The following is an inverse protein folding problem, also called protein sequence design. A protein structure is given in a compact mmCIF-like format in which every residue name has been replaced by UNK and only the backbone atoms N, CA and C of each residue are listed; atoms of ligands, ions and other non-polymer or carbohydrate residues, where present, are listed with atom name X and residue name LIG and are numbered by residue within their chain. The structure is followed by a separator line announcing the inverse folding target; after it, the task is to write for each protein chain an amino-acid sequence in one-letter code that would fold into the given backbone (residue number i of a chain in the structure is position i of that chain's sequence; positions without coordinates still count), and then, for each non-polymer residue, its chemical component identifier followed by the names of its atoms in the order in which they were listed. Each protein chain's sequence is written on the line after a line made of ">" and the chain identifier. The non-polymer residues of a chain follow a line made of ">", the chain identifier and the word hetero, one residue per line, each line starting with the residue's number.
data_IF_080877275141
#
_entry.id   IF_080877275141
#
_cell.length_a   1.000
_cell.length_b   1.000
_cell.length_c   1.000
_cell.angle_alpha   90.00
_cell.angle_beta   90.00
_cell.angle_gamma   90.00
#
_symmetry.space_group_name_H-M   'P 1'
#
loop_
_entity.id
_entity.type
_entity.pdbx_description
1 polymer ?
#
# COMPACT_ATOMS: atom_id res chain seq x y z
N UNK A 1 -14.31 -22.69 1.12
CA UNK A 1 -14.09 -21.73 2.34
C UNK A 1 -15.71 -22.17 3.04
N UNK A 2 -15.60 -22.44 4.24
CA UNK A 2 -16.75 -22.72 5.50
C UNK A 2 -16.98 -22.07 6.12
N UNK A 3 -19.00 -21.66 5.70
CA UNK A 3 -19.71 -20.29 5.93
C UNK A 3 -19.61 -20.50 7.97
N UNK A 4 -19.60 -19.38 8.17
CA UNK A 4 -20.14 -19.66 9.79
C UNK A 4 -21.16 -18.27 9.70
N UNK A 5 -22.53 -18.64 10.32
CA UNK A 5 -23.43 -17.86 10.60
C UNK A 5 -23.72 -17.39 11.91
N UNK A 6 -24.08 -16.06 12.14
CA UNK A 6 -24.51 -15.66 13.79
C UNK A 6 -23.04 -16.40 14.70
N UNK A 7 -21.68 -16.14 14.59
CA UNK A 7 -20.58 -16.79 14.85
C UNK A 7 -20.13 -15.87 16.15
N UNK A 8 -18.61 -16.19 16.35
CA UNK A 8 -18.07 -15.77 17.37
C UNK A 8 -16.40 -15.56 16.90
N UNK A 9 -15.32 -14.95 17.33
CA UNK A 9 -14.13 -14.99 17.34
C UNK A 9 -13.62 -16.39 17.97
N UNK A 10 -14.21 -16.96 19.02
CA UNK A 10 -13.75 -18.38 19.45
C UNK A 10 -13.80 -19.30 18.54
N UNK A 11 -15.37 -18.89 17.54
CA UNK A 11 -15.60 -20.38 16.56
C UNK A 11 -14.98 -20.05 15.82
N UNK A 12 -14.43 -19.24 14.88
CA UNK A 12 -13.47 -18.65 13.89
C UNK A 12 -12.00 -19.26 14.11
N UNK A 13 -11.76 -18.89 15.21
CA UNK A 13 -10.54 -19.48 15.68
C UNK A 13 -10.45 -20.95 15.83
N UNK A 14 -11.43 -21.67 16.42
CA UNK A 14 -11.73 -23.32 16.25
C UNK A 14 -11.66 -23.49 14.55
N UNK A 15 -12.38 -23.06 14.01
CA UNK A 15 -12.26 -23.63 12.48
C UNK A 15 -11.22 -23.42 11.63
N UNK A 16 -10.29 -22.37 12.10
CA UNK A 16 -8.78 -22.40 11.48
C UNK A 16 -7.97 -23.77 11.70
N UNK A 17 -8.18 -23.77 13.01
CA UNK A 17 -7.88 -25.16 13.76
C UNK A 17 -8.13 -26.65 12.50
N UNK A 18 -9.68 -26.71 12.97
CA UNK A 18 -10.42 -27.58 12.12
C UNK A 18 -9.48 -27.90 10.67
N UNK A 19 -9.40 -26.42 10.10
CA UNK A 19 -9.73 -26.29 8.33
C UNK A 19 -7.61 -27.05 8.30
N UNK A 20 -7.09 -26.60 9.22
CA UNK A 20 -5.50 -26.63 8.93
C UNK A 20 -5.85 -28.23 9.38
N UNK A 21 -6.13 -28.84 10.07
CA UNK A 21 -6.46 -30.52 10.26
C UNK A 21 -6.66 -31.09 9.47
N UNK A 22 -7.90 -30.91 8.30
CA UNK A 22 -8.47 -31.41 7.37
C UNK A 22 -7.50 -31.07 6.02
N UNK A 23 -6.46 -30.43 5.66
CA UNK A 23 -5.86 -29.74 4.68
C UNK A 23 -4.13 -30.33 5.61
N UNK A 24 -4.39 -31.09 6.14
CA UNK A 24 -2.73 -32.07 6.46
C UNK A 24 -1.88 -30.70 6.60
N UNK A 25 -1.87 -29.63 6.50
CA UNK A 25 -1.36 -28.56 6.83
C UNK A 25 0.03 -28.53 7.72
N UNK A 26 0.89 -27.99 8.31
CA UNK A 26 1.91 -27.99 9.74
C UNK A 26 1.23 -26.49 9.36
N UNK A 27 0.71 -25.81 10.95
CA UNK A 27 0.90 -24.43 11.16
C UNK A 27 2.38 -23.70 11.51
N UNK A 28 3.17 -24.27 10.70
CA UNK A 28 4.45 -23.94 10.60
C UNK A 28 4.71 -23.11 9.51
N UNK A 29 4.88 -21.91 9.49
CA UNK A 29 5.06 -21.26 7.90
C UNK A 29 4.13 -19.59 8.13
N UNK A 30 3.72 -19.30 8.61
CA UNK A 30 3.01 -17.94 8.61
C UNK A 30 3.43 -17.29 9.38
N UNK A 31 3.94 -16.06 9.17
CA UNK A 31 4.93 -15.02 9.47
C UNK A 31 4.38 -13.65 10.34
N UNK A 32 3.41 -13.66 9.45
CA UNK A 32 2.46 -12.37 9.79
C UNK A 32 0.88 -12.76 9.71
N UNK A 33 0.06 -11.52 10.41
CA UNK A 33 -1.74 -11.45 10.03
C UNK A 33 -1.39 -10.29 9.31
N UNK A 34 -2.21 -10.60 8.06
CA UNK A 34 -2.60 -8.91 7.15
C UNK A 34 -4.04 -9.10 7.48
N UNK A 35 -4.26 -7.85 8.29
CA UNK A 35 -5.57 -7.56 8.33
C UNK A 35 -6.71 -6.47 6.91
N UNK A 36 -7.41 -6.69 6.43
CA UNK A 36 -7.88 -5.70 5.39
C UNK A 36 -8.92 -5.55 5.65
N UNK A 37 -9.60 -4.10 5.74
CA UNK A 37 -10.58 -3.54 5.97
C UNK A 37 -10.98 -3.19 4.47
N UNK A 38 -12.19 -3.54 3.94
CA UNK A 38 -12.94 -3.36 2.97
C UNK A 38 -14.67 -3.38 2.94
N UNK A 39 -15.06 -2.57 1.79
CA UNK A 39 -16.51 -2.38 1.60
C UNK A 39 -16.92 -3.96 1.12
N UNK A 40 -18.17 -4.20 1.10
CA UNK A 40 -18.61 -5.74 0.50
C UNK A 40 -18.34 -5.78 -0.79
N UNK A 41 -18.50 -4.58 -1.75
CA UNK A 41 -18.32 -4.95 -3.23
C UNK A 41 -16.94 -5.02 -3.31
N UNK A 42 -16.54 -4.77 -2.80
CA UNK A 42 -14.64 -4.90 -3.09
C UNK A 42 -13.92 -5.90 -2.07
N UNK A 43 -14.70 -6.95 -1.43
CA UNK A 43 -14.15 -7.74 -0.34
C UNK A 43 -13.46 -8.99 -1.21
N UNK A 44 -13.97 -9.59 -2.20
CA UNK A 44 -13.40 -10.97 -2.75
C UNK A 44 -12.35 -10.15 -3.83
N UNK A 45 -12.44 -9.03 -4.41
CA UNK A 45 -11.27 -8.34 -5.28
C UNK A 45 -10.02 -8.16 -4.34
N UNK A 46 -9.98 -7.30 -2.88
CA UNK A 46 -9.16 -7.18 -2.30
C UNK A 46 -8.62 -8.44 -1.48
N UNK A 47 -9.51 -9.50 -1.36
CA UNK A 47 -9.32 -11.15 -1.02
C UNK A 47 -7.70 -11.36 -1.98
N UNK A 48 -8.40 -11.39 -3.42
CA UNK A 48 -7.54 -12.14 -4.26
C UNK A 48 -6.28 -11.23 -4.39
N UNK A 49 -6.18 -10.03 -4.37
CA UNK A 49 -5.17 -9.15 -4.33
C UNK A 49 -4.11 -9.56 -2.74
N UNK A 50 -4.83 -9.94 -2.06
CA UNK A 50 -3.92 -10.28 -0.60
C UNK A 50 -3.59 -11.64 -0.71
N UNK A 51 -4.30 -12.67 -1.39
CA UNK A 51 -3.70 -13.62 -1.93
C UNK A 51 -2.72 -14.22 -2.59
N UNK A 52 -2.54 -12.83 -3.61
CA UNK A 52 -0.95 -12.80 -4.48
C UNK A 52 -0.28 -12.38 -4.31
N UNK A 53 -0.34 -11.39 -2.99
CA UNK A 53 0.56 -10.17 -2.50
C UNK A 53 1.68 -11.46 -1.47
N UNK A 54 0.40 -11.90 -0.84
CA UNK A 54 1.22 -13.04 0.98
C UNK A 54 1.85 -14.57 -0.02
N UNK A 55 1.70 -14.75 -1.29
CA UNK A 55 2.30 -16.25 -2.13
C UNK A 55 4.05 -15.93 -1.56
N UNK A 56 4.43 -15.02 -1.40
CA UNK A 56 6.71 -14.84 -0.83
C UNK A 56 6.13 -15.47 0.30
N UNK A 57 5.26 -14.09 1.25
CA UNK A 57 5.13 -14.14 3.02
C UNK A 57 3.77 -14.88 3.30
N UNK A 58 3.77 -16.33 3.60
CA UNK A 58 2.66 -16.90 4.09
C UNK A 58 1.97 -15.79 5.71
N UNK A 59 0.81 -15.63 5.50
CA UNK A 59 0.46 -15.06 5.90
C UNK A 59 -1.32 -15.60 6.37
N UNK A 60 -1.73 -15.19 8.03
CA UNK A 60 -3.15 -15.14 7.85
C UNK A 60 -4.10 -14.01 7.29
N UNK A 61 -4.76 -14.22 6.47
CA UNK A 61 -5.31 -13.02 6.05
C UNK A 61 -6.99 -12.48 6.46
N UNK A 62 -7.28 -11.52 7.01
CA UNK A 62 -8.47 -11.25 7.92
C UNK A 62 -9.21 -10.50 7.33
N UNK A 63 -9.94 -10.34 6.21
CA UNK A 63 -10.60 -9.50 5.81
C UNK A 63 -11.95 -8.97 6.23
N UNK A 64 -12.05 -7.72 6.77
CA UNK A 64 -13.06 -7.37 7.62
C UNK A 64 -14.21 -6.54 7.05
N UNK A 65 -15.17 -6.87 6.56
CA UNK A 65 -16.85 -6.28 6.07
C UNK A 65 -17.05 -5.30 7.16
N UNK A 66 -17.05 -3.89 7.29
CA UNK A 66 -17.84 -3.24 8.11
C UNK A 66 -19.06 -2.45 7.64
N UNK A 67 -20.10 -3.45 8.15
CA UNK A 67 -21.89 -3.35 7.09
C UNK A 67 -22.23 -1.92 8.22
N UNK A 68 -23.70 -2.10 7.95
CA UNK A 68 -24.28 -0.71 8.78
C UNK A 68 -24.06 -0.56 10.46
N UNK A 69 -23.95 0.04 11.09
CA UNK A 69 -23.64 0.02 12.71
C UNK A 69 -24.64 -0.28 12.59
N UNK A 70 -26.01 0.19 12.52
CA UNK A 70 -27.36 0.36 13.03
C UNK A 70 -27.47 -1.25 12.91
N UNK A 71 -28.59 -1.40 14.33
CA UNK A 71 -29.52 -3.11 14.20
C UNK A 71 -28.74 -3.58 15.13
N UNK A 72 -29.28 -5.25 15.12
CA UNK A 72 -28.73 -6.19 16.03
C UNK A 72 -27.24 -6.56 15.76
N UNK A 73 -26.07 -6.58 16.57
CA UNK A 73 -24.86 -6.99 16.19
C UNK A 73 -24.89 -8.79 15.94
N UNK A 74 -24.18 -8.64 14.76
CA UNK A 74 -24.49 -9.81 13.84
C UNK A 74 -22.73 -10.25 13.21
N UNK A 75 -22.16 -11.38 13.75
CA UNK A 75 -21.12 -11.56 12.97
C UNK A 75 -21.14 -12.83 12.27
N UNK A 76 -20.82 -12.86 11.03
CA UNK A 76 -20.27 -13.97 10.01
C UNK A 76 -19.26 -14.39 9.44
N UNK A 77 -19.12 -15.18 8.98
CA UNK A 77 -17.63 -15.84 8.35
C UNK A 77 -17.39 -16.52 7.54
N UNK A 78 -16.17 -16.10 6.49
CA UNK A 78 -16.05 -17.87 5.40
C UNK A 78 -14.76 -17.58 6.07
N UNK A 79 -14.34 -18.92 6.27
CA UNK A 79 -12.98 -19.19 6.75
C UNK A 79 -12.34 -20.49 5.84
N UNK A 80 -11.19 -20.24 5.55
CA UNK A 80 -10.29 -21.28 4.51
C UNK A 80 -9.17 -21.29 4.62
N UNK A 81 -8.47 -22.71 4.41
CA UNK A 81 -6.99 -22.62 4.18
C UNK A 81 -6.62 -23.39 2.99
N UNK A 82 -5.51 -23.68 2.45
CA UNK A 82 -4.64 -24.46 1.67
C UNK A 82 -5.43 -23.32 0.26
N UNK A 83 -5.39 -24.32 -0.96
CA UNK A 83 -5.81 -24.40 -2.23
C UNK A 83 -5.34 -23.00 -2.80
N UNK A 84 -4.31 -22.41 -3.03
CA UNK A 84 -3.60 -20.85 -3.16
C UNK A 84 -3.64 -19.83 -2.22
N UNK A 85 -4.32 -20.12 -1.12
CA UNK A 85 -3.70 -19.60 0.18
C UNK A 85 -2.25 -19.95 0.77
N UNK A 86 -1.29 -19.16 1.03
CA UNK A 86 0.00 -19.44 1.42
C UNK A 86 0.05 -19.79 3.22
N UNK A 87 -1.27 -19.49 3.20
CA UNK A 87 -1.50 -19.76 5.01
C UNK A 87 -3.42 -19.70 5.52
N UNK A 88 -3.44 -19.33 5.62
CA UNK A 88 -5.32 -19.20 6.71
C UNK A 88 -5.69 -18.06 5.34
N UNK A 89 -6.74 -17.71 5.39
CA UNK A 89 -7.94 -16.52 5.16
C UNK A 89 -9.57 -17.18 5.92
N UNK A 90 -9.42 -16.01 6.34
CA UNK A 90 -11.13 -15.13 6.21
C UNK A 90 -11.83 -14.12 6.04
N UNK A 91 -13.02 -14.24 5.49
CA UNK A 91 -14.05 -12.66 5.53
C UNK A 91 -14.55 -12.74 6.69
N UNK A 92 -14.85 -11.92 7.32
CA UNK A 92 -15.87 -11.66 8.50
C UNK A 92 -16.45 -10.37 8.34
N UNK A 93 -17.94 -10.69 8.67
CA UNK A 93 -19.04 -9.33 8.40
C UNK A 93 -19.42 -9.35 9.35
N UNK A 94 -19.47 -7.88 9.38
CA UNK A 94 -19.78 -7.44 11.11
C UNK A 94 -20.80 -6.02 10.72
N UNK A 95 -22.10 -6.10 11.20
CA UNK A 95 -23.20 -5.68 11.64
C UNK A 95 -23.39 -5.32 13.00
N UNK A 96 -24.41 -4.06 12.62
CA UNK A 96 -25.16 -3.52 14.11
C UNK A 96 -23.97 -2.96 15.03
N UNK A 97 -23.89 -3.10 16.18
CA UNK A 97 -23.13 -2.51 17.09
C UNK A 97 -21.57 -3.13 17.50
N UNK A 98 -21.42 -3.96 17.01
CA UNK A 98 -20.41 -4.45 16.77
C UNK A 98 -19.02 -4.19 15.78
N UNK A 99 -19.39 -3.60 14.58
CA UNK A 99 -18.62 -2.72 13.82
C UNK A 99 -18.12 -1.74 14.69
N UNK A 100 -18.37 -1.12 15.44
CA UNK A 100 -17.22 -0.21 16.34
C UNK A 100 -16.76 -1.01 17.26
N UNK A 101 -16.22 -2.13 17.51
CA UNK A 101 -15.37 -2.67 18.51
C UNK A 101 -14.89 -4.02 17.23
N UNK A 102 -14.65 -3.75 16.27
CA UNK A 102 -14.27 -4.74 15.25
C UNK A 102 -12.86 -5.43 15.41
N UNK A 103 -12.00 -4.10 16.23
CA UNK A 103 -10.63 -4.61 17.03
C UNK A 103 -11.43 -5.81 17.94
N UNK A 104 -12.29 -5.98 18.78
CA UNK A 104 -12.56 -6.70 19.77
C UNK A 104 -13.05 -8.17 19.02
N UNK A 105 -13.05 -8.39 17.69
CA UNK A 105 -13.69 -9.43 17.02
C UNK A 105 -12.36 -9.70 17.03
N UNK A 106 -11.43 -9.02 15.97
CA UNK A 106 -10.26 -9.50 14.80
C UNK A 106 -9.10 -9.23 16.06
N UNK A 107 -8.43 -9.23 17.34
CA UNK A 107 -7.63 -9.33 18.05
C UNK A 107 -7.43 -10.98 18.45
N UNK A 108 -8.50 -11.13 18.81
CA UNK A 108 -8.76 -13.20 19.44
C UNK A 108 -7.97 -13.63 18.11
N UNK A 109 -8.00 -12.98 16.75
CA UNK A 109 -7.68 -13.80 15.52
C UNK A 109 -6.43 -14.07 14.88
N UNK A 110 -5.43 -12.80 15.76
CA UNK A 110 -4.17 -12.52 15.76
C UNK A 110 -3.26 -13.45 15.82
N UNK A 111 -2.34 -13.85 15.02
CA UNK A 111 -1.01 -14.40 15.42
C UNK A 111 -0.55 -14.37 16.23
N UNK A 112 -0.12 -15.33 17.38
CA UNK A 112 1.13 -14.98 18.56
C UNK A 112 2.28 -14.97 18.11
N UNK A 113 3.06 -13.65 18.64
CA UNK A 113 3.85 -12.99 18.38
C UNK A 113 4.71 -13.15 17.09
N UNK A 114 3.49 -13.08 16.32
CA UNK A 114 3.60 -12.38 14.89
C UNK A 114 3.22 -10.72 14.93
N UNK A 115 3.99 -9.93 13.77
CA UNK A 115 4.11 -8.90 13.22
C UNK A 115 1.92 -8.74 12.52
N UNK A 116 1.48 -7.69 12.62
CA UNK A 116 0.91 -7.17 12.37
C UNK A 116 0.27 -5.94 11.39
N UNK A 117 0.02 -6.18 10.04
CA UNK A 117 -0.17 -5.26 9.28
C UNK A 117 -1.94 -5.06 8.86
N UNK A 118 -2.00 -4.01 8.50
CA UNK A 118 -3.19 -3.38 8.02
C UNK A 118 -3.00 -2.93 6.45
N UNK A 119 -4.44 -3.05 5.49
CA UNK A 119 -4.15 -2.70 4.27
C UNK A 119 -6.04 -2.23 4.15
N UNK A 120 -5.81 -0.84 3.65
CA UNK A 120 -6.97 -0.02 3.16
C UNK A 120 -6.93 0.00 1.63
N UNK A 121 -7.93 -1.31 1.49
CA UNK A 121 -8.01 -0.81 -0.52
C UNK A 121 -8.12 0.55 -1.29
N UNK A 122 -9.38 1.18 -0.56
CA UNK A 122 -10.14 2.28 -0.94
C UNK A 122 -9.95 3.26 0.34
N UNK A 123 -10.44 4.66 0.37
CA UNK A 123 -11.23 5.34 1.32
C UNK A 123 -10.24 5.00 2.97
N UNK A 124 -9.36 5.15 2.75
CA UNK A 124 -8.75 4.95 4.47
C UNK A 124 -9.03 5.78 5.44
N UNK A 125 -9.04 5.35 6.62
CA UNK A 125 -9.33 6.45 7.93
C UNK A 125 -8.91 7.73 8.08
N UNK A 126 -9.18 8.60 8.08
CA UNK A 126 -8.08 10.13 7.91
C UNK A 126 -6.99 9.98 8.76
N UNK A 127 -6.87 9.12 9.77
CA UNK A 127 -6.32 8.70 10.90
C UNK A 127 -5.89 7.56 11.17
N UNK A 128 -5.14 6.51 10.15
CA UNK A 128 -4.73 4.77 10.30
C UNK A 128 -4.47 4.34 11.60
N UNK A 129 -3.68 5.34 12.69
CA UNK A 129 -3.07 5.23 13.72
C UNK A 129 -3.87 5.20 14.94
N UNK A 130 -4.81 6.13 14.71
CA UNK A 130 -6.81 6.01 15.79
C UNK A 130 -7.36 5.46 15.34
N UNK A 131 -7.53 4.50 14.35
CA UNK A 131 -8.53 3.68 13.91
C UNK A 131 -8.31 2.21 14.66
N UNK A 132 -9.74 1.65 14.95
CA UNK A 132 -9.48 0.32 16.29
C UNK A 132 -8.98 -0.52 15.85
N UNK A 133 -8.94 -1.32 14.06
CA UNK A 133 -8.12 -1.76 13.20
C UNK A 133 -6.90 -1.57 13.43
N UNK A 134 -6.67 -0.14 13.21
CA UNK A 134 -5.14 0.42 12.68
C UNK A 134 -4.26 0.08 13.63
N UNK A 135 -4.99 -0.13 15.44
CA UNK A 135 -4.32 0.20 16.28
C UNK A 135 -3.56 -1.42 16.37
N UNK A 136 -4.22 -2.12 15.92
CA UNK A 136 -3.54 -3.72 16.35
C UNK A 136 -2.55 -3.70 15.49
N UNK A 137 -1.64 -3.17 14.05
CA UNK A 137 -1.14 -2.87 13.62
C UNK A 137 0.39 -2.19 13.44
N UNK A 138 0.98 -2.83 13.23
CA UNK A 138 2.88 -2.47 13.54
C UNK A 138 2.80 -1.72 11.92
N UNK A 139 2.05 -1.84 10.73
CA UNK A 139 2.23 -1.99 9.39
C UNK A 139 0.88 -1.38 8.76
N UNK A 140 0.61 -0.11 8.92
CA UNK A 140 -0.61 0.33 8.28
C UNK A 140 -0.45 1.15 6.77
N UNK A 141 -1.04 0.37 6.17
CA UNK A 141 -0.98 0.66 4.30
C UNK A 141 -2.40 1.03 3.80
N UNK A 142 -1.92 2.28 3.31
CA UNK A 142 -3.06 3.12 2.43
C UNK A 142 -2.88 3.38 1.59
N UNK A 143 -4.01 3.82 0.51
CA UNK A 143 -3.86 3.55 -1.51
C UNK A 143 -4.15 5.19 -1.97
N UNK A 144 -3.71 6.50 -1.62
CA UNK A 144 -4.29 7.72 -2.08
C UNK A 144 -4.73 7.60 -3.05
N UNK A 145 -3.94 6.81 -3.94
CA UNK A 145 -4.05 6.91 -5.66
C UNK A 145 -5.56 6.66 -5.93
N UNK A 146 -6.10 5.22 -5.26
CA UNK A 146 -7.25 4.53 -5.36
C UNK A 146 -8.47 4.68 -3.88
N UNK A 147 -8.04 5.76 -3.94
CA UNK A 147 -9.96 6.54 -3.16
C UNK A 147 -10.78 6.86 -4.17
N UNK A 148 -11.66 6.77 -3.30
CA UNK A 148 -13.12 6.84 -4.49
C UNK A 148 -13.56 8.38 -4.11
N UNK A 149 -13.35 8.74 -3.06
CA UNK A 149 -13.92 9.85 -2.69
C UNK A 149 -12.71 11.18 -2.19
N UNK A 150 -12.61 12.22 -2.50
CA UNK A 150 -11.69 13.45 -2.03
C UNK A 150 -10.18 13.63 -2.76
N UNK A 151 -10.29 12.28 -3.77
CA UNK A 151 -9.44 11.94 -4.99
C UNK A 151 -7.75 13.45 -4.29
N UNK A 152 -8.15 14.69 -4.47
CA UNK A 152 -7.24 15.88 -4.84
C UNK A 152 -6.45 16.16 -3.53
N UNK A 153 -7.35 15.34 -2.27
CA UNK A 153 -6.89 15.73 -0.38
C UNK A 153 -6.49 14.53 0.04
N UNK A 154 -6.89 13.49 -0.60
CA UNK A 154 -6.46 12.41 0.08
C UNK A 154 -4.92 12.02 1.08
N UNK A 155 -3.69 12.40 -0.44
CA UNK A 155 -2.47 12.51 -0.02
C UNK A 155 -2.20 13.14 1.21
N UNK A 156 -2.60 14.62 1.01
CA UNK A 156 -3.10 15.58 2.24
C UNK A 156 -3.35 15.15 3.73
N UNK A 157 -4.57 14.51 3.57
CA UNK A 157 -5.32 13.66 5.13
C UNK A 157 -4.02 12.75 5.47
N UNK A 158 -3.37 12.14 4.84
CA UNK A 158 -3.10 11.10 5.06
C UNK A 158 -1.54 11.28 5.67
N UNK A 159 -0.83 12.31 5.05
CA UNK A 159 0.56 13.03 5.37
C UNK A 159 0.36 14.31 6.64
N UNK A 160 -0.93 14.32 7.14
CA UNK A 160 -1.56 14.96 8.23
C UNK A 160 -1.30 14.60 9.80
N UNK A 161 -1.59 12.73 9.47
CA UNK A 161 -1.86 12.05 10.63
C UNK A 161 -0.64 10.90 10.62
N UNK A 162 0.25 11.17 9.59
CA UNK A 162 1.15 10.78 10.06
C UNK A 162 2.23 9.89 10.97
N UNK A 163 2.47 8.92 11.14
CA UNK A 163 2.97 8.61 12.36
C UNK A 163 4.19 7.15 11.96
N UNK A 164 4.90 6.62 12.84
CA UNK A 164 5.64 6.01 12.53
C UNK A 164 5.10 4.37 12.07
N UNK A 165 4.87 3.51 11.04
CA UNK A 165 4.36 2.56 10.60
C UNK A 165 3.47 2.45 9.35
N UNK A 166 3.01 4.06 9.53
CA UNK A 166 2.46 4.30 8.20
C UNK A 166 3.31 4.22 6.89
N UNK A 167 2.23 4.00 5.89
CA UNK A 167 3.00 3.87 4.44
C UNK A 167 1.86 4.17 3.67
N UNK A 168 2.04 4.51 1.92
CA UNK A 168 1.04 4.88 1.44
C UNK A 168 1.62 4.25 0.15
N UNK A 169 0.33 3.12 -0.97
CA UNK A 169 1.11 2.61 -1.74
C UNK A 169 1.50 3.49 -3.24
N UNK A 170 1.17 4.71 -3.01
CA UNK A 170 1.32 5.95 -3.59
C UNK A 170 3.16 5.92 -3.91
N UNK A 171 3.66 6.15 -2.38
CA UNK A 171 4.67 5.57 -2.41
C UNK A 171 5.77 4.43 -2.58
N UNK A 172 5.34 3.61 -2.62
CA UNK A 172 5.56 2.03 -3.05
C UNK A 172 5.74 2.04 -4.07
N UNK A 173 4.77 2.57 -5.37
CA UNK A 173 4.90 3.17 -6.98
C UNK A 173 6.12 3.76 -7.24
N UNK A 174 6.59 4.19 -6.54
CA UNK A 174 8.04 5.12 -6.62
C UNK A 174 8.89 4.18 -6.75
N UNK A 175 9.35 3.18 -5.99
CA UNK A 175 10.35 2.85 -5.83
C UNK A 175 11.23 2.81 -6.82
N UNK A 176 10.78 1.97 -8.41
CA UNK A 176 11.97 2.25 -9.70
C UNK A 176 12.00 3.29 -10.26
N UNK A 177 11.12 4.51 -10.00
CA UNK A 177 11.70 5.63 -10.25
C UNK A 177 12.12 6.32 -9.66
N UNK A 178 12.52 5.89 -8.16
CA UNK A 178 13.48 6.53 -7.48
C UNK A 178 14.97 5.46 -7.29
N UNK A 179 14.99 4.24 -7.77
CA UNK A 179 16.37 4.03 -8.31
C UNK A 179 16.41 4.57 -9.22
N UNK A 180 15.87 4.50 -10.53
CA UNK A 180 16.50 4.95 -11.54
C UNK A 180 16.76 6.34 -11.55
N UNK A 181 16.65 7.28 -11.16
CA UNK A 181 16.78 8.81 -10.57
C UNK A 181 18.18 8.59 -9.94
N UNK A 182 18.29 8.22 -8.76
CA UNK A 182 19.34 7.85 -8.16
C UNK A 182 20.73 7.28 -9.23
N UNK A 183 20.64 5.95 -9.47
CA UNK A 183 21.70 5.51 -10.87
C UNK A 183 22.08 6.48 -11.51
N UNK A 184 20.65 7.10 -12.36
CA UNK A 184 21.10 8.41 -13.00
C UNK A 184 22.16 9.45 -12.44
N UNK A 185 21.95 10.02 -11.25
CA UNK A 185 22.71 10.62 -10.63
C UNK A 185 24.26 10.33 -10.92
N UNK A 186 24.52 9.24 -9.79
CA UNK A 186 25.30 8.40 -9.54
C UNK A 186 26.51 8.25 -10.87
N UNK A 187 25.96 7.99 -11.59
CA UNK A 187 26.72 7.74 -13.14
C UNK A 187 27.10 8.65 -14.01
N UNK A 188 26.26 10.05 -13.49
CA UNK A 188 27.16 11.26 -14.21
C UNK A 188 27.75 12.32 -13.52
N UNK A 189 27.48 12.01 -11.85
CA UNK A 189 27.95 12.85 -11.09
C UNK A 189 27.99 14.71 -11.28
N UNK A 190 26.97 14.97 -12.25
CA UNK A 190 26.20 16.32 -12.38
C UNK A 190 25.76 17.25 -11.63
N UNK A 191 25.88 18.39 -11.38
CA UNK A 191 24.91 19.38 -10.27
C UNK A 191 23.57 19.58 -10.87
N UNK A 192 22.45 18.81 -10.34
CA UNK A 192 21.07 19.31 -10.82
C UNK A 192 20.80 20.40 -10.53
N UNK A 193 20.12 21.67 -11.19
CA UNK A 193 19.58 22.97 -10.82
C UNK A 193 18.11 22.96 -10.99
N UNK A 194 17.39 21.93 -11.56
CA UNK A 194 15.92 22.00 -10.97
C UNK A 194 15.34 21.00 -11.54
N UNK A 195 14.02 20.62 -11.57
CA UNK A 195 13.63 19.39 -11.89
C UNK A 195 12.21 20.07 -11.55
N UNK A 196 11.37 18.82 -12.91
CA UNK A 196 10.21 18.92 -13.31
C UNK A 196 9.62 17.22 -13.42
N UNK A 197 8.22 17.28 -12.79
CA UNK A 197 7.75 15.76 -12.98
C UNK A 197 7.00 16.09 -13.50
N UNK A 198 6.17 15.67 -14.64
CA UNK A 198 5.13 15.25 -15.40
C UNK A 198 4.51 14.14 -15.52
N UNK A 199 2.87 14.52 -14.91
CA UNK A 199 2.08 13.45 -14.45
C UNK A 199 0.39 13.49 -15.26
N UNK A 200 -0.35 12.81 -14.84
CA UNK A 200 -1.98 13.01 -14.61
C UNK A 200 -1.92 13.94 -13.43
N UNK A 201 -3.19 14.53 -13.91
CA UNK A 201 -3.41 15.65 -13.34
C UNK A 201 -3.61 15.70 -11.57
N UNK A 202 -4.27 14.50 -11.00
CA UNK A 202 -4.06 14.24 -9.54
C UNK A 202 -3.26 13.03 -9.36
N UNK A 203 -2.34 12.75 -8.68
CA UNK A 203 -0.99 11.88 -9.10
C UNK A 203 -0.58 11.84 -7.17
N UNK A 204 -1.02 11.34 -6.47
CA UNK A 204 -0.24 11.28 -5.09
C UNK A 204 1.17 10.91 -5.47
N UNK A 205 1.32 10.00 -5.84
CA UNK A 205 2.87 9.06 -6.35
C UNK A 205 3.82 10.85 -6.99
N UNK A 206 3.00 11.45 -7.95
CA UNK A 206 4.11 12.61 -8.30
C UNK A 206 4.38 13.64 -7.47
N UNK A 207 3.02 14.25 -6.31
CA UNK A 207 3.72 14.75 -5.39
C UNK A 207 4.73 14.18 -4.22
N UNK A 208 4.57 13.23 -3.78
CA UNK A 208 5.69 12.37 -3.25
C UNK A 208 6.90 12.69 -3.85
N UNK A 209 7.10 12.11 -4.81
CA UNK A 209 8.21 12.03 -5.95
C UNK A 209 8.57 13.77 -6.29
N UNK A 210 7.75 14.59 -6.57
CA UNK A 210 8.17 15.46 -6.37
C UNK A 210 9.05 16.73 -4.93
N UNK A 211 8.37 16.12 -4.15
CA UNK A 211 8.81 16.21 -2.49
C UNK A 211 9.85 15.40 -2.18
N UNK A 212 10.16 14.04 -2.77
CA UNK A 212 11.00 13.81 -2.13
C UNK A 212 12.59 14.26 -3.20
N UNK A 213 12.37 14.64 -4.41
CA UNK A 213 13.59 15.19 -5.27
C UNK A 213 13.59 16.84 -4.54
N UNK A 214 12.58 17.36 -4.44
CA UNK A 214 13.54 18.61 -3.75
C UNK A 214 14.03 18.67 -2.93
N UNK A 215 13.51 17.79 -1.66
CA UNK A 215 13.95 17.51 -0.60
C UNK A 215 16.04 16.48 -0.65
N UNK A 216 16.02 15.94 -1.46
CA UNK A 216 17.22 15.23 -1.84
C UNK A 216 18.23 16.29 -2.42
N UNK A 217 17.67 16.94 -3.55
CA UNK A 217 18.65 17.46 -4.56
C UNK A 217 18.83 19.23 -4.36
N UNK A 218 17.75 19.89 -3.26
CA UNK A 218 17.45 20.95 -3.06
C UNK A 218 17.56 22.30 -3.66
N UNK A 219 16.97 21.70 -4.80
CA UNK A 219 16.58 22.72 -5.86
C UNK A 219 14.72 22.89 -5.94
N UNK A 220 14.63 23.84 -6.85
CA UNK A 220 12.89 24.08 -7.20
C UNK A 220 12.86 22.69 -7.86
N UNK A 221 11.69 21.89 -7.96
CA UNK A 221 10.98 21.32 -8.72
C UNK A 221 9.48 21.64 -9.01
N UNK A 222 9.11 21.48 -10.11
CA UNK A 222 7.93 21.74 -10.31
C UNK A 222 7.06 20.87 -11.05
N UNK A 223 5.94 20.86 -11.16
CA UNK A 223 4.69 20.05 -12.08
C UNK A 223 3.72 20.36 -12.43
N UNK A 224 3.90 19.38 -13.30
CA UNK A 224 3.17 19.56 -14.90
C UNK A 224 2.02 18.06 -15.25
N UNK A 225 1.31 18.63 -16.12
CA UNK A 225 0.08 17.59 -16.65
C UNK A 225 0.43 17.05 -17.76
N UNK A 226 -0.30 15.58 -17.77
CA UNK A 226 0.31 15.29 -18.56
C UNK A 226 -1.17 13.98 -18.72
N UNK A 227 -1.60 13.70 -20.18
CA UNK A 227 -3.04 12.90 -20.19
C UNK A 227 -2.61 11.40 -19.24
N UNK A 228 -1.11 11.34 -18.80
CA UNK A 228 -1.19 10.23 -18.05
C UNK A 228 -0.73 8.69 -19.14
N UNK A 229 -1.00 7.65 -18.40
CA UNK A 229 -1.15 7.11 -17.44
C UNK A 229 -0.33 7.35 -15.90
N UNK A 230 -0.45 8.00 -14.73
CA UNK A 230 0.58 8.36 -13.82
C UNK A 230 1.29 9.55 -14.01
N UNK A 231 2.76 8.93 -13.19
CA UNK A 231 4.06 9.57 -13.99
C UNK A 231 4.33 9.08 -15.50
N UNK A 232 4.68 10.09 -16.41
CA UNK A 232 5.32 9.85 -17.83
C UNK A 232 6.57 10.86 -17.96
N UNK A 233 7.02 11.64 -16.95
CA UNK A 233 7.87 12.00 -17.45
C UNK A 233 9.10 12.71 -16.03
N UNK A 234 10.06 12.55 -16.09
CA UNK A 234 11.12 13.39 -14.99
C UNK A 234 12.38 13.80 -15.81
N UNK A 235 12.13 15.28 -15.54
CA UNK A 235 13.42 15.93 -15.98
C UNK A 235 14.50 16.50 -15.60
N UNK A 236 15.74 16.32 -14.87
CA UNK A 236 16.45 16.49 -14.13
C UNK A 236 17.53 17.80 -14.95
N UNK A 237 17.22 18.71 -14.77
CA UNK A 237 18.19 19.89 -15.40
C UNK A 237 19.37 20.03 -14.67
N UNK A 238 20.74 19.94 -15.93
CA UNK A 238 21.97 20.39 -15.23
C UNK A 238 23.00 21.34 -16.43
N UNK A 239 23.82 21.77 -15.86
CA UNK A 239 24.87 22.73 -16.93
C UNK A 239 25.07 21.90 -18.28
N UNK A 240 25.26 20.65 -18.40
CA UNK A 240 25.98 19.76 -19.57
C UNK A 240 24.62 19.32 -20.33
N UNK A 241 23.40 19.81 -19.55
CA UNK A 241 22.11 19.39 -20.62
C UNK A 241 20.79 18.25 -19.75
N UNK A 242 20.22 18.11 -19.73
CA UNK A 242 18.65 17.34 -18.94
C UNK A 242 19.18 15.92 -18.71
N UNK A 243 19.16 15.48 -17.93
CA UNK A 243 18.90 14.15 -17.63
C UNK A 243 17.13 13.85 -17.37
N UNK A 244 16.99 12.76 -18.61
CA UNK A 244 15.62 12.50 -18.35
C UNK A 244 15.39 10.78 -18.15
N UNK A 245 13.74 10.90 -17.61
CA UNK A 245 13.16 9.52 -18.10
C UNK A 245 11.70 9.76 -18.63
N UNK A 246 11.43 9.21 -19.45
CA UNK A 246 10.40 9.32 -20.17
C UNK A 246 9.30 7.98 -20.46
N UNK A 247 8.16 8.05 -19.74
CA UNK A 247 7.41 6.78 -20.15
C UNK A 247 5.83 7.43 -20.67
N UNK A 248 5.76 7.68 -21.75
CA UNK A 248 4.61 7.89 -22.13
C UNK A 248 3.40 6.31 -22.29
N UNK A 249 3.97 5.27 -22.04
CA UNK A 249 2.74 4.51 -22.73
C UNK A 249 2.60 3.71 -21.04
N UNK A 250 3.13 3.87 -20.19
CA UNK A 250 3.04 3.70 -18.96
C UNK A 250 3.99 1.79 -18.65
N UNK A 251 4.55 1.56 -20.32
CA UNK A 251 5.49 0.07 -20.07
C UNK A 251 6.77 0.21 -20.00
N UNK A 252 7.48 0.95 -21.15
CA UNK A 252 8.69 1.53 -21.90
C UNK A 252 8.88 2.22 -21.30
N UNK A 253 10.33 3.23 -20.71
CA UNK A 253 10.65 4.50 -20.92
C UNK A 253 12.19 4.24 -21.70
N UNK A 254 11.85 6.04 -22.28
CA UNK A 254 13.65 6.37 -22.39
C UNK A 254 14.48 7.13 -21.31
N UNK A 255 15.63 6.76 -21.20
CA UNK A 255 16.41 7.37 -20.47
C UNK A 255 17.44 8.40 -21.17
N UNK A 256 17.54 9.35 -21.38
CA UNK A 256 18.07 10.59 -21.76
C UNK A 256 19.36 10.99 -21.18
N UNK A 257 20.48 11.16 -21.34
CA UNK A 257 21.31 12.10 -21.08
C UNK A 257 22.39 12.56 -21.53
N UNK A 258 23.03 13.76 -21.16
CA UNK A 258 23.66 14.69 -21.86
C UNK A 258 24.67 13.38 -22.44
N UNK A 259 25.38 13.76 -23.45
CA UNK A 259 26.49 13.27 -24.85
C UNK A 259 26.70 11.87 -24.83
N UNK A 260 25.39 11.01 -24.34
CA UNK A 260 25.17 9.52 -24.46
C UNK A 260 23.62 9.70 -25.42
N UNK A 261 23.40 8.30 -26.05
CA UNK A 261 22.49 7.92 -27.02
C UNK A 261 21.59 7.60 -25.97
N UNK A 262 20.17 8.19 -26.38
CA UNK A 262 18.97 7.15 -25.83
C UNK A 262 19.05 6.15 -25.25
N UNK A 263 18.47 5.52 -24.68
CA UNK A 263 18.77 4.10 -24.29
C UNK A 263 16.96 3.28 -23.39
N UNK A 264 16.36 2.81 -23.89
CA UNK A 264 15.06 2.27 -23.04
C UNK A 264 15.54 0.90 -22.25
N UNK A 265 14.65 1.68 -21.07
CA UNK A 265 14.77 0.83 -19.99
C UNK A 265 13.17 0.18 -19.77
N UNK A 266 13.24 -0.79 -18.92
CA UNK A 266 12.04 -1.14 -18.15
C UNK A 266 11.63 -0.27 -16.89
N UNK A 267 10.57 0.29 -17.10
CA UNK A 267 9.37 0.77 -16.15
C UNK A 267 7.81 0.66 -16.06
N UNK A 268 7.88 -0.41 -16.17
CA UNK A 268 6.27 -1.16 -16.04
C UNK A 268 5.51 -0.47 -14.87
N UNK A 269 4.45 0.13 -15.18
CA UNK A 269 3.46 0.35 -14.30
C UNK A 269 2.87 -1.29 -12.87
N UNK A 270 3.35 -1.21 -11.65
CA UNK A 270 3.09 -1.97 -10.89
C UNK A 270 1.98 -2.06 -10.78
N UNK A 271 1.35 -3.25 -10.41
CA UNK A 271 0.05 -3.79 -10.07
C UNK A 271 -0.06 -3.76 -8.63
N UNK A 272 -1.46 -3.58 -8.00
CA UNK A 272 -1.68 -3.50 -6.43
C UNK A 272 -1.06 -4.54 -5.66
N UNK A 273 -1.24 -5.87 -6.04
CA UNK A 273 -0.61 -7.29 -5.70
C UNK A 273 1.33 -7.17 -5.32
N UNK A 274 1.99 -6.78 -6.42
CA UNK A 274 2.90 -6.32 -6.85
C UNK A 274 3.39 -5.24 -5.63
N UNK A 275 2.93 -4.22 -5.62
CA UNK A 275 3.09 -3.23 -4.73
C UNK A 275 2.67 -3.38 -3.11
N UNK A 276 1.63 -4.44 -2.68
CA UNK A 276 1.24 -4.88 -1.43
C UNK A 276 2.11 -5.43 -1.21
N UNK A 277 2.89 -6.95 -1.89
CA UNK A 277 3.88 -7.74 -1.26
C UNK A 277 5.53 -7.29 -1.19
N UNK A 278 5.42 -6.01 -1.74
CA UNK A 278 6.62 -5.09 -1.16
C UNK A 278 6.74 -4.38 0.00
N UNK A 279 5.49 -4.03 0.17
CA UNK A 279 5.27 -3.38 1.89
C UNK A 279 5.10 -4.59 2.67
N UNK A 280 4.52 -5.43 2.80
CA UNK A 280 4.73 -6.77 3.59
C UNK A 280 5.98 -7.56 3.84
N UNK A 281 6.92 -7.08 2.88
CA UNK A 281 8.88 -7.77 2.95
C UNK A 281 9.41 -7.01 4.22
N UNK A 282 8.92 -5.65 4.52
CA UNK A 282 9.58 -4.87 5.15
C UNK A 282 8.25 -4.26 6.28
N UNK A 283 7.87 -4.55 7.56
CA UNK A 283 7.20 -3.93 8.16
C UNK A 283 7.75 -3.01 9.05
N UNK A 284 9.09 -2.41 8.99
CA UNK A 284 10.02 -1.19 9.82
C UNK A 284 9.55 -0.05 8.89
N UNK A 285 9.74 1.08 9.68
CA UNK A 285 9.69 2.50 8.87
C UNK A 285 10.37 2.48 7.85
N UNK A 286 9.70 3.05 6.77
CA UNK A 286 10.61 3.49 6.07
C UNK A 286 10.87 4.98 6.62
N UNK A 287 12.62 5.12 6.33
CA UNK A 287 12.23 6.67 7.41
C UNK A 287 12.91 7.56 5.89
N UNK A 288 13.22 6.96 4.60
CA UNK A 288 12.93 7.97 3.28
C UNK A 288 11.70 8.96 3.01
N UNK A 289 10.67 7.62 3.12
CA UNK A 289 9.33 7.97 3.10
C UNK A 289 8.73 9.49 4.46
N UNK A 290 8.82 8.78 5.37
CA UNK A 290 8.60 9.58 6.76
C UNK A 290 9.42 10.66 6.63
N UNK A 291 10.74 10.89 6.02
CA UNK A 291 11.46 12.36 5.89
C UNK A 291 10.72 13.01 5.10
N UNK A 292 10.41 12.29 3.95
CA UNK A 292 9.31 12.93 2.63
C UNK A 292 8.42 13.60 3.26
N UNK A 293 7.49 12.97 4.35
CA UNK A 293 6.20 13.56 4.62
C UNK A 293 6.57 14.54 5.86
N UNK A 294 7.63 14.22 5.82
CA UNK A 294 7.92 15.45 7.43
C UNK A 294 8.36 17.05 6.16
N UNK A 295 8.88 16.72 5.29
CA UNK A 295 9.18 17.98 3.92
C UNK A 295 7.78 18.51 4.08
N UNK A 296 6.91 17.75 3.18
CA UNK A 296 5.39 18.35 2.82
C UNK A 296 4.92 18.89 4.06
N UNK A 297 4.61 18.58 5.05
CA UNK A 297 3.90 19.12 6.36
C UNK A 297 4.35 20.48 6.44
N UNK A 298 5.46 21.32 6.78
CA UNK A 298 6.15 22.27 6.49
C UNK A 298 6.07 23.42 5.96
N UNK A 299 5.43 22.75 4.39
CA UNK A 299 4.80 23.58 3.10
C UNK A 299 4.01 24.46 3.39
N UNK A 300 3.00 24.02 4.45
CA UNK A 300 1.36 23.91 4.39
C UNK A 300 1.81 25.01 5.76
#
# INVERSE_FOLDING_TARGET
>A
MIELEDTSSSAIAAEFVRARTRAGSPAMGMVMTLIIEVDEDDAETAMEVARRSTHEHPARVLGVVLGDARGPATVNAQVGTGSGWGGEAAVIRLEGEVVRHADSVVLPLLLPDSPVAIWWPHDPPADPAADPLGKLAKRRITDSAEVTRGKTTALAVQCSSYVAGNTDLAWTRLTPWRALLAAALDQHQLKVTSAKVTSERISPSAELLAAWLQRRLRVEVTRSSSSGPGITEVVMETREGPIRISRADGRLATFTSPDRPDRPIALKRRKVPELLAEELRRLDEDDVYAATIRSMRKKR
#
